data_IF_018748836468
#
_entry.id   IF_018748836468
#
_cell.length_a   1.000
_cell.length_b   1.000
_cell.length_c   1.000
_cell.angle_alpha   90.00
_cell.angle_beta   90.00
_cell.angle_gamma   90.00
#
_symmetry.space_group_name_H-M   'P 1'
#
loop_
_entity.id
_entity.type
_entity.pdbx_description
1 polymer ?
#
# COMPACT_ATOMS: atom_id res chain seq x y z
N UNK A 1 10.28 -12.03 -12.35
CA UNK A 1 10.37 -12.99 -11.47
C UNK A 1 9.12 -12.43 -10.84
N UNK A 2 8.78 -13.76 -10.21
CA UNK A 2 7.28 -14.14 -9.27
C UNK A 2 7.00 -13.32 -8.08
N UNK A 3 5.77 -12.14 -7.84
CA UNK A 3 5.19 -12.23 -6.96
C UNK A 3 5.08 -13.10 -5.68
N UNK A 4 6.03 -13.42 -4.83
CA UNK A 4 5.57 -14.87 -4.17
C UNK A 4 5.84 -15.08 -2.95
N UNK A 5 6.31 -13.69 -2.40
CA UNK A 5 6.29 -13.35 -0.91
C UNK A 5 5.69 -12.59 -0.07
N UNK A 6 4.61 -13.22 0.97
CA UNK A 6 3.45 -12.68 1.38
C UNK A 6 3.97 -11.65 2.65
N UNK A 7 3.13 -10.48 2.36
CA UNK A 7 3.38 -9.43 3.70
C UNK A 7 1.67 -9.37 3.57
N UNK A 8 1.66 -9.59 5.53
CA UNK A 8 0.32 -9.35 6.11
C UNK A 8 0.36 -7.95 6.32
N UNK A 9 -0.96 -7.24 5.93
CA UNK A 9 -0.87 -5.89 6.49
C UNK A 9 -2.14 -5.69 7.15
N UNK A 10 -2.01 -5.67 8.54
CA UNK A 10 -3.25 -5.91 9.52
C UNK A 10 -3.63 -4.24 9.51
N UNK A 11 -5.01 -3.76 8.84
CA UNK A 11 -5.73 -2.74 9.06
C UNK A 11 -6.64 -2.50 10.65
N UNK A 12 -5.59 -1.47 10.79
CA UNK A 12 -6.57 -0.46 12.63
C UNK A 12 -7.52 -0.08 12.38
N UNK A 13 -8.08 0.36 11.36
CA UNK A 13 -9.23 0.86 11.03
C UNK A 13 -10.46 0.17 11.14
N UNK A 14 -10.60 -0.99 10.34
CA UNK A 14 -11.88 -2.21 10.19
C UNK A 14 -11.04 -3.51 10.74
N UNK A 15 -10.02 -3.69 11.40
CA UNK A 15 -9.42 -5.01 11.51
C UNK A 15 -9.13 -6.00 10.50
N UNK A 16 -9.50 -5.45 9.09
CA UNK A 16 -9.30 -6.57 8.30
C UNK A 16 -7.92 -6.89 7.48
N UNK A 17 -7.93 -8.36 7.41
CA UNK A 17 -5.98 -8.55 7.39
C UNK A 17 -5.96 -8.23 5.33
N UNK A 18 -5.05 -7.79 5.01
CA UNK A 18 -4.80 -7.60 3.18
C UNK A 18 -3.51 -8.36 2.82
N UNK A 19 -3.02 -9.70 2.33
CA UNK A 19 -1.87 -9.55 1.81
C UNK A 19 -1.30 -9.27 0.65
N UNK A 20 -0.23 -8.58 0.70
CA UNK A 20 0.66 -7.98 -0.58
C UNK A 20 1.38 -9.05 -0.46
N UNK A 21 1.21 -9.59 -2.23
CA UNK A 21 2.57 -10.06 -2.80
C UNK A 21 3.42 -9.53 -3.19
N UNK A 22 5.29 -9.85 -2.78
CA UNK A 22 5.93 -9.26 -3.46
C UNK A 22 7.03 -9.83 -3.61
N UNK A 23 8.69 -9.36 -4.61
CA UNK A 23 9.40 -10.01 -4.53
C UNK A 23 10.31 -10.43 -3.54
N UNK A 24 10.51 -11.36 -2.58
CA UNK A 24 11.28 -11.55 -1.65
C UNK A 24 12.66 -10.59 -1.58
N UNK A 25 13.41 -10.86 -2.60
CA UNK A 25 14.64 -10.05 -2.36
C UNK A 25 14.70 -8.62 -1.87
N UNK A 26 13.40 -8.36 -2.98
CA UNK A 26 13.32 -6.54 -2.47
C UNK A 26 12.50 -6.45 -1.08
N UNK A 27 11.62 -7.29 -0.46
CA UNK A 27 11.09 -7.39 0.93
C UNK A 27 12.35 -7.23 2.02
N UNK A 28 13.71 -8.02 1.32
CA UNK A 28 14.77 -7.94 2.24
C UNK A 28 15.65 -6.31 2.21
N UNK A 29 15.60 -5.87 0.25
CA UNK A 29 16.16 -4.62 0.85
C UNK A 29 15.28 -3.85 1.61
N UNK A 30 13.69 -3.58 1.68
CA UNK A 30 13.31 -2.72 2.61
C UNK A 30 13.19 -2.78 3.69
N UNK A 31 13.45 -4.07 4.74
CA UNK A 31 13.67 -4.25 5.82
C UNK A 31 14.83 -4.18 6.58
N UNK A 32 15.83 -4.55 5.50
CA UNK A 32 17.44 -4.89 5.87
C UNK A 32 18.22 -3.43 5.59
N UNK A 33 17.54 -2.97 4.82
CA UNK A 33 18.52 -1.29 4.11
C UNK A 33 17.58 -0.29 4.51
N UNK A 34 16.27 -0.17 5.19
CA UNK A 34 15.45 0.59 5.67
C UNK A 34 15.03 1.53 4.38
N UNK A 35 15.09 1.07 3.06
CA UNK A 35 14.74 1.79 1.83
C UNK A 35 13.42 2.27 1.61
N UNK A 36 12.94 3.18 1.25
CA UNK A 36 11.61 3.81 0.90
C UNK A 36 10.87 2.61 -0.21
N UNK A 37 9.17 2.50 0.31
CA UNK A 37 8.17 1.88 -0.27
C UNK A 37 8.12 1.61 -1.74
N UNK A 38 8.04 2.80 -2.38
CA UNK A 38 8.34 3.36 -3.42
C UNK A 38 10.09 2.41 -4.42
N UNK A 39 10.73 2.57 -3.47
CA UNK A 39 12.38 2.12 -4.45
C UNK A 39 12.73 0.78 -4.40
N UNK A 40 11.75 -0.15 -2.74
CA UNK A 40 12.04 -1.61 -2.63
C UNK A 40 10.60 -2.16 -3.57
N UNK A 41 9.55 -1.34 -4.00
CA UNK A 41 8.26 -1.82 -4.56
C UNK A 41 7.75 -1.40 -5.31
N UNK A 42 8.53 -0.54 -6.53
CA UNK A 42 8.52 -0.10 -7.44
C UNK A 42 6.99 -0.24 -8.81
N UNK A 43 6.62 -1.90 -8.53
CA UNK A 43 5.43 -2.78 -9.30
C UNK A 43 4.86 -2.59 -8.61
N UNK A 44 4.78 -2.44 -6.92
CA UNK A 44 2.84 -2.26 -7.02
C UNK A 44 2.29 -1.26 -6.75
N UNK A 45 0.90 -1.03 -7.14
CA UNK A 45 0.25 0.11 -7.09
C UNK A 45 0.22 1.44 -5.62
N UNK A 46 -0.12 2.47 -6.03
CA UNK A 46 0.20 3.31 -5.04
C UNK A 46 -1.00 3.20 -3.56
N UNK A 47 -1.99 2.37 -3.68
CA UNK A 47 -2.69 2.34 -2.84
C UNK A 47 -2.43 0.79 -1.77
N UNK A 48 -1.20 -0.15 -2.99
CA UNK A 48 -0.87 -1.60 -2.31
C UNK A 48 0.21 -0.94 -1.44
N UNK A 49 1.26 0.27 -1.68
CA UNK A 49 2.35 1.07 -1.12
C UNK A 49 1.68 1.29 -0.04
N UNK A 50 0.99 2.07 -0.11
CA UNK A 50 0.13 2.83 1.49
C UNK A 50 -0.30 1.54 2.24
N UNK A 51 -0.86 0.49 2.15
CA UNK A 51 -1.44 -0.56 2.56
C UNK A 51 0.08 -1.28 3.18
N UNK A 52 0.92 -1.73 2.66
CA UNK A 52 2.32 -2.03 3.34
C UNK A 52 3.05 -0.84 3.94
N UNK A 53 2.80 0.67 3.47
CA UNK A 53 3.50 1.46 4.72
C UNK A 53 3.01 1.51 5.96
N UNK A 54 1.46 1.60 6.21
CA UNK A 54 0.35 2.13 7.30
C UNK A 54 -0.53 1.06 7.95
N UNK A 55 -0.65 0.08 6.84
CA UNK A 55 -1.24 -0.65 7.24
C UNK A 55 -2.77 -1.12 6.60
N UNK A 56 -3.04 0.18 6.60
CA UNK A 56 -4.75 0.82 6.57
C UNK A 56 -5.36 -0.09 4.76
N UNK A 57 -6.10 -0.60 5.00
CA UNK A 57 -6.51 -1.54 3.52
C UNK A 57 -7.28 -0.37 3.03
N UNK A 58 -6.93 -0.53 1.35
CA UNK A 58 -7.62 0.15 0.21
C UNK A 58 -9.70 0.49 0.54
N UNK A 59 -10.17 0.20 1.28
CA UNK A 59 -11.43 0.40 1.39
C UNK A 59 -11.22 1.34 2.59
N UNK A 60 -10.47 1.08 3.47
CA UNK A 60 -10.26 2.32 4.63
C UNK A 60 -10.02 3.48 4.30
N UNK A 61 -8.56 3.42 3.09
CA UNK A 61 -7.99 3.95 2.66
C UNK A 61 -9.02 5.21 1.77
N UNK A 62 -9.83 4.60 1.00
CA UNK A 62 -11.02 5.31 0.25
C UNK A 62 -12.11 6.35 1.25
N UNK A 63 -12.03 5.88 2.63
CA UNK A 63 -13.01 6.20 3.16
C UNK A 63 -12.23 7.78 3.98
N UNK A 64 -11.28 7.37 4.07
CA UNK A 64 -10.30 8.85 4.70
C UNK A 64 -9.89 9.29 3.44
N UNK A 65 -9.02 9.08 2.42
CA UNK A 65 -8.65 10.16 1.93
C UNK A 65 -10.03 9.85 0.15
N UNK A 66 -11.19 10.49 0.18
CA UNK A 66 -11.84 9.99 -0.94
C UNK A 66 -11.63 10.91 -1.84
N UNK A 67 -10.74 11.82 -2.04
CA UNK A 67 -10.33 12.81 -3.15
C UNK A 67 -9.08 11.80 -3.93
N UNK A 68 -8.54 11.01 -3.31
CA UNK A 68 -7.79 10.14 -3.83
C UNK A 68 -8.07 9.03 -5.29
N UNK A 69 -9.28 9.08 -5.03
CA UNK A 69 -9.95 8.11 -5.75
C UNK A 69 -10.97 8.58 -6.95
N UNK A 70 -11.37 7.83 -7.73
CA UNK A 70 -12.58 7.98 -8.78
C UNK A 70 -13.93 7.91 -8.15
N UNK A 71 -15.03 7.76 -8.62
CA UNK A 71 -16.06 7.25 -8.78
C UNK A 71 -15.95 5.74 -8.42
N UNK A 72 -14.92 5.13 -9.23
CA UNK A 72 -15.27 3.57 -9.82
C UNK A 72 -14.39 3.05 -8.69
N UNK A 73 -13.52 3.94 -8.02
CA UNK A 73 -12.67 3.74 -6.75
C UNK A 73 -11.63 3.25 -7.64
N UNK A 74 -11.42 4.10 -8.57
CA UNK A 74 -9.47 3.60 -9.16
C UNK A 74 -8.39 4.79 -8.16
N UNK A 75 -7.60 4.85 -7.79
CA UNK A 75 -6.40 5.65 -7.54
C UNK A 75 -6.30 6.74 -8.47
N UNK A 76 -6.68 8.14 -8.09
CA UNK A 76 -6.21 9.28 -8.94
C UNK A 76 -5.27 10.98 -9.02
N UNK A 77 -4.68 9.67 -7.47
CA UNK A 77 -3.70 10.89 -7.50
C UNK A 77 -3.33 11.55 -5.76
N UNK A 78 -2.59 12.10 -5.68
CA UNK A 78 -2.81 12.59 -4.04
C UNK A 78 -3.96 13.81 -4.20
N UNK A 79 -5.15 14.21 -3.77
CA UNK A 79 -5.52 16.09 -3.80
C UNK A 79 -5.09 16.06 -2.57
N UNK A 80 -4.43 17.45 -2.07
CA UNK A 80 -4.04 18.10 -1.11
C UNK A 80 -5.25 18.52 -0.44
N UNK A 81 -5.51 17.76 0.94
CA UNK A 81 -6.73 18.44 1.53
C UNK A 81 -5.82 19.97 2.25
N UNK A 82 -6.50 20.77 2.21
CA UNK A 82 -6.06 22.42 2.77
C UNK A 82 -6.49 21.86 4.38
N UNK A 83 -5.29 21.52 4.99
CA UNK A 83 -5.15 22.00 6.17
C UNK A 83 -5.94 23.35 6.79
#
# INVERSE_FOLDING_TARGET
>A
MERNYPIECHCHQCGSVTVIYVHEADYVKRISRRSPVQNSFPYLTMPERETVISGMCVECQKRVFPLNYDKDGNWVGYHDIPF
#
